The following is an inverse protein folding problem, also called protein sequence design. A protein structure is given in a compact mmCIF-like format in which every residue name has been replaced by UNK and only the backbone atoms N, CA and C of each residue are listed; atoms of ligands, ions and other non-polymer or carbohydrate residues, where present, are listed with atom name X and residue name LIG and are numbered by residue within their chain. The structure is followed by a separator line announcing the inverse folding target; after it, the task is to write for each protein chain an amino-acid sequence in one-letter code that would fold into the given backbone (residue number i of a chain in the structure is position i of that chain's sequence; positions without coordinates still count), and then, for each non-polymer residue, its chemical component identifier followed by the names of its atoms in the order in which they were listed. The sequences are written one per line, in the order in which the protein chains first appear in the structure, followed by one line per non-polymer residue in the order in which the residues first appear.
data_IF_317209638478
#
_entry.id   IF_317209638478
#
_cell.length_a   1.000
_cell.length_b   1.000
_cell.length_c   1.000
_cell.angle_alpha   90.00
_cell.angle_beta   90.00
_cell.angle_gamma   90.00
#
_symmetry.space_group_name_H-M   'P 1'
#
loop_
_entity.id
_entity.type
_entity.pdbx_description
1 polymer ?
#
# COMPACT_ATOMS: atom_id res chain seq x y z
N UNK A 1 -11.80 25.53 10.21
CA UNK A 1 -11.36 24.77 9.61
C UNK A 1 -11.86 24.41 8.15
N UNK A 2 -11.76 24.59 6.97
CA UNK A 2 -11.95 24.66 5.76
C UNK A 2 -12.87 23.18 5.01
N UNK A 3 -14.00 23.16 4.70
CA UNK A 3 -14.57 21.89 4.87
C UNK A 3 -13.68 20.96 3.71
N UNK A 4 -13.08 21.57 3.16
CA UNK A 4 -12.43 19.90 2.28
C UNK A 4 -11.30 19.41 3.21
N UNK A 5 -10.73 20.38 4.08
CA UNK A 5 -9.77 19.96 4.76
C UNK A 5 -10.56 18.61 5.44
N UNK A 6 -11.62 18.74 6.15
CA UNK A 6 -12.47 18.20 7.18
C UNK A 6 -12.41 16.79 6.47
N UNK A 7 -13.18 16.70 5.47
CA UNK A 7 -13.76 16.16 3.93
C UNK A 7 -12.00 14.69 4.23
N UNK A 8 -11.12 15.42 3.37
CA UNK A 8 -9.70 14.84 3.11
C UNK A 8 -9.30 14.02 4.56
N UNK A 9 -9.68 14.85 5.84
CA UNK A 9 -9.05 13.47 6.90
C UNK A 9 -10.23 12.70 7.52
N UNK A 10 -11.37 12.97 6.98
CA UNK A 10 -12.40 11.30 7.15
C UNK A 10 -11.86 10.39 6.41
N UNK A 11 -12.03 11.08 5.19
CA UNK A 11 -11.42 10.26 3.76
C UNK A 11 -9.82 9.06 4.18
N UNK A 12 -9.24 9.82 4.08
CA UNK A 12 -7.71 9.01 5.03
C UNK A 12 -7.94 8.27 6.28
N UNK A 13 -8.74 8.87 7.27
CA UNK A 13 -8.73 7.70 8.46
C UNK A 13 -9.20 6.84 8.09
N UNK A 14 -10.44 7.13 7.72
CA UNK A 14 -11.40 5.70 6.84
C UNK A 14 -10.62 5.00 6.32
N UNK A 15 -9.86 5.44 5.08
CA UNK A 15 -8.89 4.48 3.95
C UNK A 15 -7.78 3.68 4.98
N UNK A 16 -7.15 4.69 5.78
CA UNK A 16 -6.41 3.89 6.72
C UNK A 16 -6.94 2.80 7.56
N UNK A 17 -7.68 2.95 8.50
CA UNK A 17 -8.72 2.39 9.11
C UNK A 17 -8.83 0.85 8.47
N UNK A 18 -9.91 0.38 7.28
CA UNK A 18 -9.97 -0.57 6.18
C UNK A 18 -9.03 -1.36 5.83
N UNK A 19 -7.68 -0.50 5.71
CA UNK A 19 -6.55 -0.64 5.25
C UNK A 19 -5.81 -1.98 6.22
N UNK A 20 -5.87 -1.15 7.51
CA UNK A 20 -5.07 -1.67 8.45
C UNK A 20 -5.86 -3.00 8.96
N UNK A 21 -6.92 -2.45 8.60
CA UNK A 21 -8.54 -4.14 9.09
C UNK A 21 -8.24 -4.83 8.14
N UNK A 22 -8.12 -4.69 7.03
CA UNK A 22 -8.01 -5.59 5.50
C UNK A 22 -6.74 -6.96 5.86
N UNK A 23 -5.17 -6.14 6.02
CA UNK A 23 -4.16 -6.36 6.71
C UNK A 23 -4.51 -7.86 7.73
N UNK A 24 -5.12 -7.11 8.91
CA UNK A 24 -5.40 -8.23 9.98
C UNK A 24 -6.19 -9.09 9.61
N UNK A 25 -6.78 -8.95 9.15
CA UNK A 25 -8.01 -9.93 7.91
C UNK A 25 -7.46 -11.35 7.44
N UNK A 26 -6.32 -10.48 6.97
CA UNK A 26 -5.41 -11.33 5.52
C UNK A 26 -4.47 -12.52 6.60
N UNK A 27 -3.26 -11.68 7.47
CA UNK A 27 -3.02 -12.39 8.31
C UNK A 27 -3.42 -13.67 9.02
N UNK A 28 -4.56 -13.18 9.68
CA UNK A 28 -5.80 -14.69 10.29
C UNK A 28 -6.37 -15.59 9.58
N UNK A 29 -6.51 -15.33 8.38
CA UNK A 29 -6.86 -16.03 6.95
C UNK A 29 -5.51 -17.11 6.82
N UNK A 30 -4.51 -16.59 7.19
CA UNK A 30 -2.97 -16.80 6.49
C UNK A 30 -2.42 -17.73 7.84
N UNK A 31 -2.68 -17.39 8.82
CA UNK A 31 -2.51 -18.13 10.36
C UNK A 31 -3.72 -19.32 10.26
N UNK A 32 -4.93 -18.71 9.85
CA UNK A 32 -5.91 -20.45 10.01
C UNK A 32 -5.80 -21.23 8.95
N UNK A 33 -4.94 -21.03 7.92
CA UNK A 33 -5.12 -21.98 6.53
C UNK A 33 -4.42 -23.19 7.14
N UNK A 34 -5.07 -24.37 6.83
CA UNK A 34 -4.21 -25.64 7.54
C UNK A 34 -3.74 -26.74 6.92
N UNK A 35 -3.47 -26.27 5.79
CA UNK A 35 -2.77 -26.73 4.79
C UNK A 35 -1.29 -26.46 4.64
N UNK A 36 -0.42 -25.17 5.47
CA UNK A 36 0.56 -24.18 5.49
C UNK A 36 1.40 -25.31 6.31
N UNK A 37 2.59 -25.41 5.99
CA UNK A 37 3.85 -25.73 6.68
C UNK A 37 4.01 -24.24 7.94
N UNK A 38 4.62 -24.28 8.92
CA UNK A 38 5.29 -23.74 9.64
C UNK A 38 6.12 -22.08 9.15
N UNK A 39 6.76 -22.80 8.65
CA UNK A 39 7.42 -21.80 7.47
C UNK A 39 7.19 -21.63 6.71
N UNK A 40 6.33 -22.47 5.60
CA UNK A 40 5.68 -21.77 4.88
C UNK A 40 4.75 -20.50 4.81
N UNK A 41 4.08 -20.88 6.00
CA UNK A 41 3.06 -19.93 6.59
C UNK A 41 3.90 -18.30 6.88
N UNK A 42 4.89 -18.64 7.82
CA UNK A 42 5.68 -17.55 8.42
C UNK A 42 6.14 -16.54 6.99
N UNK A 43 6.49 -17.33 5.81
CA UNK A 43 6.56 -16.36 4.79
C UNK A 43 5.71 -15.83 3.81
N UNK A 44 4.66 -15.97 4.05
CA UNK A 44 3.26 -16.05 3.45
C UNK A 44 3.05 -14.37 4.08
N UNK A 45 3.07 -14.41 5.66
CA UNK A 45 2.69 -13.66 6.68
C UNK A 45 3.90 -12.74 6.29
N UNK A 46 4.96 -12.50 6.45
CA UNK A 46 5.79 -11.40 5.62
C UNK A 46 5.85 -11.23 4.64
N UNK A 47 5.82 -12.00 3.51
CA UNK A 47 5.38 -11.57 2.57
C UNK A 47 4.23 -10.65 2.49
N UNK A 48 3.17 -11.08 2.59
CA UNK A 48 1.88 -10.18 2.28
C UNK A 48 1.86 -8.79 3.23
N UNK A 49 2.69 -8.57 4.18
CA UNK A 49 2.83 -7.23 5.07
C UNK A 49 4.30 -6.43 4.42
N UNK A 50 4.71 -7.04 3.92
CA UNK A 50 6.01 -6.35 3.23
C UNK A 50 5.67 -6.36 2.03
N UNK A 51 5.23 -6.82 1.04
CA UNK A 51 4.78 -6.86 -0.70
C UNK A 51 3.85 -4.98 -0.62
N UNK A 52 2.79 -4.38 -0.07
CA UNK A 52 2.39 -3.40 0.03
C UNK A 52 3.47 -2.10 0.06
N UNK A 53 4.82 -2.36 1.28
CA UNK A 53 5.32 -1.66 1.45
C UNK A 53 6.26 -1.10 0.09
N UNK A 54 6.47 -2.23 -0.38
CA UNK A 54 7.33 -2.96 -1.75
C UNK A 54 6.94 -1.89 -2.45
N UNK A 55 5.77 -1.95 -2.96
CA UNK A 55 4.83 -1.43 -4.34
C UNK A 55 4.71 -0.13 -3.29
N UNK A 56 4.19 0.23 -2.30
CA UNK A 56 4.11 1.83 -2.33
C UNK A 56 5.78 2.90 -2.74
N UNK A 57 6.71 1.98 -2.48
CA UNK A 57 8.07 2.74 -2.72
C UNK A 57 8.37 2.22 -4.75
N UNK A 58 7.86 1.01 -5.06
CA UNK A 58 8.17 1.40 -6.85
C UNK A 58 7.20 2.08 -6.83
N UNK A 59 5.67 2.25 -6.81
CA UNK A 59 5.32 3.54 -6.98
C UNK A 59 5.70 4.76 -6.66
N UNK A 60 6.35 5.35 -5.66
CA UNK A 60 7.01 6.12 -5.21
C UNK A 60 8.26 6.87 -6.48
N UNK A 61 8.61 5.83 -6.90
CA UNK A 61 9.41 5.91 -7.46
C UNK A 61 9.89 5.72 -9.45
N UNK A 62 9.16 5.16 -9.56
CA UNK A 62 8.66 4.51 -10.93
C UNK A 62 6.82 4.83 -10.97
N UNK A 63 5.97 5.65 -10.35
CA UNK A 63 4.95 6.12 -10.62
C UNK A 63 4.64 7.25 -11.62
N UNK A 64 3.84 7.28 -12.15
CA UNK A 64 3.33 8.66 -12.45
C UNK A 64 3.55 9.95 -12.18
N UNK A 65 4.86 10.59 -12.18
CA UNK A 65 5.06 11.88 -11.93
C UNK A 65 4.38 13.44 -12.73
N UNK A 66 2.94 13.50 -12.11
CA UNK A 66 2.75 14.73 -12.27
C UNK A 66 3.41 15.79 -13.04
N UNK A 67 4.76 16.07 -13.16
CA UNK A 67 5.61 16.99 -13.25
C UNK A 67 5.92 17.00 -14.37
N UNK A 68 6.13 15.73 -15.59
CA UNK A 68 6.48 15.71 -17.01
C UNK A 68 8.00 15.66 -17.15
N UNK A 69 9.08 15.71 -16.17
CA UNK A 69 10.35 15.22 -15.89
C UNK A 69 10.16 13.79 -16.32
N UNK A 70 10.15 13.54 -17.68
CA UNK A 70 10.94 12.56 -18.02
C UNK A 70 12.65 13.06 -18.62
N UNK A 71 13.20 11.97 -17.81
CA UNK A 71 14.78 12.08 -17.59
C UNK A 71 14.91 12.23 -19.30
N UNK A 72 15.24 13.32 -19.96
CA UNK A 72 15.56 13.31 -21.30
C UNK A 72 14.46 14.18 -22.65
N UNK A 73 13.76 15.10 -21.92
CA UNK A 73 12.63 15.85 -22.61
C UNK A 73 13.25 17.06 -22.81
N UNK A 74 13.68 17.83 -23.74
CA UNK A 74 14.13 19.75 -23.50
C UNK A 74 12.56 19.71 -23.77
N UNK A 75 12.54 20.53 -22.15
CA UNK A 75 11.00 21.52 -22.29
C UNK A 75 11.03 22.76 -23.25
N UNK A 76 11.54 22.54 -24.31
CA UNK A 76 11.53 23.95 -25.42
C UNK A 76 10.83 23.31 -26.86
N UNK A 77 9.24 23.51 -27.25
CA UNK A 77 9.20 23.25 -28.63
C UNK A 77 7.83 24.18 -27.95
#
# INVERSE_FOLDING_TARGET
MNADIVLAWLVAGLAGAAYLAALAYGVVQIARTRDLSRGERNLWIVGFLVFPLIASLVWFFAGPHPWGLRWGTPAFR
#
